data_IF_239482424795
#
_entry.id   IF_239482424795
#
_cell.length_a   1.000
_cell.length_b   1.000
_cell.length_c   1.000
_cell.angle_alpha   90.00
_cell.angle_beta   90.00
_cell.angle_gamma   90.00
#
_symmetry.space_group_name_H-M   'P 1'
#
loop_
_entity.id
_entity.type
_entity.pdbx_description
1 polymer ?
#
# COMPACT_ATOMS: atom_id res chain seq x y z
N UNK A 1 10.97 -14.19 26.54
CA UNK A 1 10.70 -13.40 25.33
C UNK A 1 11.82 -12.47 24.68
N UNK A 2 11.99 -13.04 23.43
CA UNK A 2 13.53 -13.04 22.62
C UNK A 2 13.40 -11.55 22.55
N UNK A 3 14.34 -10.83 21.74
CA UNK A 3 14.92 -9.43 21.83
C UNK A 3 13.98 -9.49 20.27
N UNK A 4 13.97 -10.55 19.27
CA UNK A 4 12.57 -10.19 18.44
C UNK A 4 11.34 -9.84 18.79
N UNK A 5 10.84 -10.83 20.11
CA UNK A 5 9.49 -10.62 20.31
C UNK A 5 9.31 -9.38 21.13
N UNK A 6 10.12 -8.78 21.25
CA UNK A 6 9.87 -7.53 22.05
C UNK A 6 10.20 -6.25 21.18
N UNK A 7 11.26 -6.49 20.29
CA UNK A 7 10.73 -5.21 18.55
C UNK A 7 9.29 -5.31 17.90
N UNK A 8 8.90 -6.69 17.84
CA UNK A 8 7.35 -6.66 17.42
C UNK A 8 6.44 -6.33 18.26
N UNK A 9 6.44 -6.55 19.40
CA UNK A 9 5.55 -5.86 20.73
C UNK A 9 5.00 -4.65 20.51
N UNK A 10 6.78 -4.06 20.29
CA UNK A 10 6.83 -2.55 20.57
C UNK A 10 6.05 -1.82 19.20
N UNK A 11 6.50 -2.50 17.75
CA UNK A 11 5.80 -2.10 16.95
C UNK A 11 4.02 -2.22 16.86
N UNK A 12 3.95 -3.12 17.14
CA UNK A 12 2.52 -3.60 17.50
C UNK A 12 1.61 -2.59 18.35
N UNK A 13 2.28 -1.95 19.36
CA UNK A 13 1.72 -0.83 20.02
C UNK A 13 2.18 0.80 19.96
N UNK A 14 2.98 0.31 18.45
CA UNK A 14 2.96 2.03 17.92
C UNK A 14 1.47 2.54 17.10
N UNK A 15 1.02 3.57 17.85
CA UNK A 15 -0.24 4.49 17.58
C UNK A 15 -0.41 4.22 16.31
N UNK A 16 0.34 4.85 15.59
CA UNK A 16 0.04 4.55 13.99
C UNK A 16 -0.14 3.14 13.00
N UNK A 17 0.78 2.91 14.11
CA UNK A 17 0.49 0.92 12.83
C UNK A 17 -0.65 0.63 13.73
N UNK A 18 -1.56 1.03 15.04
CA UNK A 18 -2.66 0.59 15.27
C UNK A 18 -3.78 1.16 14.77
N UNK A 19 -3.15 2.67 14.06
CA UNK A 19 -4.70 3.30 13.37
C UNK A 19 -4.22 2.75 12.04
N UNK A 20 -3.21 2.06 11.44
CA UNK A 20 -3.48 1.91 10.24
C UNK A 20 -4.27 0.53 10.14
N UNK A 21 -4.16 -0.19 10.95
CA UNK A 21 -4.66 -1.76 11.33
C UNK A 21 -6.59 -1.77 11.65
N UNK A 22 -6.89 -0.90 12.26
CA UNK A 22 -8.47 -0.03 12.54
C UNK A 22 -8.86 0.00 10.95
N UNK A 23 -7.93 0.95 10.10
CA UNK A 23 -8.36 1.64 8.75
C UNK A 23 -8.30 0.42 7.72
N UNK A 24 -7.12 -0.20 7.58
CA UNK A 24 -7.57 -1.34 6.99
C UNK A 24 -8.39 -2.54 7.22
N UNK A 25 -8.86 -2.77 8.36
CA UNK A 25 -9.87 -3.43 8.16
C UNK A 25 -11.33 -3.54 7.90
N UNK A 26 -11.31 -1.72 7.82
CA UNK A 26 -12.91 -1.14 7.42
C UNK A 26 -12.59 -1.77 5.93
N UNK A 27 -11.47 -0.70 5.46
CA UNK A 27 -11.32 -0.76 3.81
C UNK A 27 -11.30 -2.01 3.61
N UNK A 28 -10.66 -3.76 3.92
CA UNK A 28 -10.86 -5.07 3.53
C UNK A 28 -12.22 -5.49 3.91
N UNK A 29 -13.06 -4.85 4.81
CA UNK A 29 -14.37 -5.59 5.06
C UNK A 29 -15.50 -4.93 3.73
N UNK A 30 -15.13 -4.09 3.27
CA UNK A 30 -15.91 -3.63 2.18
C UNK A 30 -15.59 -4.17 0.29
N UNK A 31 -16.99 -4.95 0.43
CA UNK A 31 -17.13 -5.97 -0.73
C UNK A 31 -16.58 -5.05 -1.84
N UNK A 32 -17.42 -3.61 -2.25
CA UNK A 32 -17.34 -3.33 -3.40
C UNK A 32 -15.99 -2.97 -3.70
N UNK A 33 -15.35 -1.85 -2.64
CA UNK A 33 -14.02 -1.54 -2.86
C UNK A 33 -13.27 -2.62 -3.17
N UNK A 34 -13.17 -4.08 -2.68
CA UNK A 34 -12.72 -4.98 -3.11
C UNK A 34 -12.60 -5.27 -4.72
N UNK A 35 -14.01 -4.87 -5.13
CA UNK A 35 -14.19 -5.30 -6.26
C UNK A 35 -13.86 -4.47 -7.62
N UNK A 36 -13.88 -3.31 -7.09
CA UNK A 36 -13.39 -1.87 -7.81
C UNK A 36 -11.74 -1.76 -7.69
N UNK A 37 -10.74 -2.73 -6.63
CA UNK A 37 -9.39 -2.71 -6.75
C UNK A 37 -9.12 -3.99 -7.46
N UNK A 38 -9.75 -4.80 -7.90
CA UNK A 38 -9.65 -6.18 -8.85
C UNK A 38 -9.82 -6.11 -9.96
N UNK A 39 -11.15 -4.65 -10.53
CA UNK A 39 -11.07 -4.53 -11.68
C UNK A 39 -10.21 -3.78 -12.44
N UNK A 40 -9.36 -2.74 -11.23
CA UNK A 40 -8.76 -1.61 -11.05
C UNK A 40 -7.49 -2.68 -11.96
N UNK A 41 -6.66 -3.63 -11.30
CA UNK A 41 -5.96 -4.45 -11.42
C UNK A 41 -6.06 -4.98 -12.94
N UNK A 42 -6.96 -5.53 -13.59
CA UNK A 42 -7.99 -6.35 -14.72
C UNK A 42 -7.33 -5.09 -15.65
N UNK A 43 -7.88 -4.03 -15.63
CA UNK A 43 -7.61 -2.42 -16.64
C UNK A 43 -6.55 -2.23 -16.61
N UNK A 44 -5.38 -2.36 -15.78
CA UNK A 44 -4.02 -2.05 -15.77
C UNK A 44 -3.07 -2.95 -16.53
N UNK A 45 -3.94 -4.46 -16.89
CA UNK A 45 -2.91 -5.47 -17.33
C UNK A 45 -3.56 -5.27 -18.77
N UNK A 46 -5.15 -4.83 -19.07
CA UNK A 46 -5.31 -4.57 -20.11
C UNK A 46 -4.91 -3.59 -20.96
N UNK A 47 -4.30 -2.28 -20.46
CA UNK A 47 -3.97 -1.36 -20.74
C UNK A 47 -2.17 -1.64 -21.37
N UNK A 48 -1.58 -2.43 -19.98
CA UNK A 48 -0.29 -2.97 -20.59
C UNK A 48 -0.28 -3.71 -22.12
N UNK A 49 -0.92 -4.65 -22.15
CA UNK A 49 -1.01 -5.35 -23.21
C UNK A 49 -1.60 -4.25 -24.63
N UNK A 50 -2.75 -3.32 -24.39
CA UNK A 50 -3.09 -2.54 -25.45
C UNK A 50 -2.02 -1.36 -26.05
N UNK A 51 -1.18 -0.93 -24.97
CA UNK A 51 0.27 -0.39 -25.22
C UNK A 51 1.34 -1.43 -25.85
N UNK A 52 1.18 -2.45 -25.88
CA UNK A 52 2.42 -3.70 -26.09
C UNK A 52 2.20 -3.95 -27.81
N UNK A 53 0.96 -4.00 -28.07
CA UNK A 53 0.23 -4.54 -29.50
C UNK A 53 0.20 -3.13 -30.36
N UNK A 54 0.11 -1.53 -29.70
CA UNK A 54 -0.34 -0.28 -30.19
C UNK A 54 -1.36 -0.06 -30.55
N UNK A 55 -2.53 -0.24 -29.95
CA UNK A 55 -3.85 0.04 -30.03
C UNK A 55 -4.32 0.86 -29.36
N UNK A 56 -3.99 2.27 -30.46
CA UNK A 56 -4.32 3.73 -29.52
C UNK A 56 -5.84 3.58 -29.02
N UNK A 57 -7.01 3.58 -29.92
CA UNK A 57 -8.14 3.42 -29.04
C UNK A 57 -8.84 3.04 -27.86
N UNK A 58 -7.70 1.69 -27.85
CA UNK A 58 -8.23 0.88 -26.73
C UNK A 58 -7.15 1.46 -25.51
N UNK A 59 -6.02 2.05 -26.19
CA UNK A 59 -5.16 2.76 -24.71
C UNK A 59 -5.92 3.92 -24.57
N UNK A 60 -6.65 4.51 -24.98
CA UNK A 60 -7.47 6.18 -24.59
C UNK A 60 -8.68 5.51 -23.56
N UNK A 61 -9.46 4.29 -24.39
CA UNK A 61 -10.76 3.51 -23.69
C UNK A 61 -10.56 3.33 -22.04
N UNK A 62 -8.97 2.57 -21.73
CA UNK A 62 -8.42 2.00 -20.80
C UNK A 62 -7.78 2.86 -19.71
N UNK A 63 -7.13 3.71 -20.52
CA UNK A 63 -6.75 4.90 -19.58
C UNK A 63 -7.71 5.98 -18.92
N UNK A 64 -9.26 5.62 -19.54
CA UNK A 64 -10.24 6.98 -18.90
C UNK A 64 -10.59 5.95 -18.14
N UNK A 65 -11.15 4.17 -18.22
CA UNK A 65 -11.64 3.53 -17.48
C UNK A 65 -10.76 3.59 -15.97
N UNK A 66 -9.60 3.30 -16.29
CA UNK A 66 -8.56 3.09 -15.12
C UNK A 66 -8.39 4.40 -14.35
N UNK A 67 -8.17 5.71 -14.63
CA UNK A 67 -8.48 6.84 -14.19
C UNK A 67 -9.70 7.15 -13.21
N UNK A 68 -10.95 6.99 -13.76
CA UNK A 68 -12.06 7.07 -13.06
C UNK A 68 -11.97 6.25 -11.98
N UNK A 69 -11.86 4.66 -12.04
CA UNK A 69 -11.94 4.02 -11.09
C UNK A 69 -11.00 4.06 -10.24
N UNK A 70 -9.85 4.35 -10.54
CA UNK A 70 -8.91 4.95 -9.68
C UNK A 70 -9.13 6.19 -8.59
N UNK A 71 -9.99 6.90 -9.36
CA UNK A 71 -10.25 8.61 -8.48
C UNK A 71 -11.37 7.78 -7.44
N UNK A 72 -12.35 7.17 -7.95
CA UNK A 72 -13.00 6.37 -7.30
C UNK A 72 -12.49 5.38 -5.66
N UNK A 73 -11.64 4.69 -6.36
CA UNK A 73 -11.05 4.09 -5.04
C UNK A 73 -10.27 4.87 -3.61
N UNK A 74 -9.54 5.95 -4.62
CA UNK A 74 -8.85 7.18 -3.80
C UNK A 74 -9.38 7.52 -2.59
N UNK A 75 -10.94 8.54 -3.53
CA UNK A 75 -11.57 9.06 -2.87
C UNK A 75 -12.78 8.38 -1.60
N UNK A 76 -12.24 6.68 -1.42
CA UNK A 76 -13.26 6.04 -0.28
C UNK A 76 -12.75 6.71 0.66
N UNK A 77 -13.69 6.70 1.95
CA UNK A 77 -13.32 7.57 2.96
C UNK A 77 -12.00 6.58 3.61
N UNK A 78 -11.55 7.57 4.25
CA UNK A 78 -10.16 7.00 4.79
C UNK A 78 -8.80 6.69 4.20
N UNK A 79 -9.36 6.33 2.55
CA UNK A 79 -8.39 5.96 1.81
C UNK A 79 -6.88 6.90 1.63
N UNK A 80 -7.13 8.15 1.71
CA UNK A 80 -5.72 8.74 1.95
C UNK A 80 -5.17 8.58 3.08
N UNK A 81 -5.65 8.52 3.79
CA UNK A 81 -5.17 8.31 5.22
C UNK A 81 -4.17 7.17 5.30
N UNK A 82 -4.86 6.14 5.34
CA UNK A 82 -4.54 4.66 4.72
C UNK A 82 -3.35 4.44 4.17
N UNK A 83 -3.02 5.37 2.81
CA UNK A 83 -1.94 5.60 2.35
C UNK A 83 -0.86 6.43 2.60
N UNK A 84 -0.90 6.81 3.23
CA UNK A 84 -0.25 8.00 4.32
C UNK A 84 0.60 7.53 5.22
N UNK A 85 -0.25 6.44 6.00
CA UNK A 85 0.16 5.49 7.11
C UNK A 85 0.77 4.47 6.99
N UNK A 86 0.65 4.04 5.79
CA UNK A 86 1.43 3.31 5.09
C UNK A 86 2.41 3.38 4.51
N UNK A 87 2.52 4.26 3.87
CA UNK A 87 4.05 4.74 3.34
C UNK A 87 5.16 5.41 4.64
N UNK A 88 4.51 6.11 5.40
CA UNK A 88 5.03 6.38 6.72
C UNK A 88 5.84 5.24 7.91
N UNK A 89 4.94 3.60 7.58
CA UNK A 89 4.96 2.37 8.52
C UNK A 89 6.30 2.36 7.68
N UNK A 90 5.98 2.07 6.14
CA UNK A 90 7.10 0.90 5.24
C UNK A 90 8.39 1.93 5.52
N UNK A 91 8.41 3.45 5.61
CA UNK A 91 9.96 3.97 6.03
C UNK A 91 9.90 4.15 7.00
N UNK A 92 9.47 3.91 8.32
CA UNK A 92 9.72 3.52 9.95
C UNK A 92 10.63 2.07 9.65
N UNK A 93 9.51 1.05 8.62
CA UNK A 93 10.13 -0.07 8.84
C UNK A 93 11.76 -0.22 7.99
N UNK A 94 11.75 0.46 7.09
CA UNK A 94 13.66 0.54 6.06
C UNK A 94 14.33 1.31 7.28
N UNK A 95 14.01 1.79 7.77
CA UNK A 95 14.83 2.61 8.97
C UNK A 95 15.74 1.67 9.99
N UNK A 96 14.60 0.67 10.42
CA UNK A 96 14.75 -0.29 11.46
C UNK A 96 15.55 -1.46 10.95
N UNK A 97 15.60 -1.56 9.71
CA UNK A 97 16.12 -2.62 8.47
C UNK A 97 17.84 -2.13 9.17
N UNK A 98 17.89 -0.61 8.13
CA UNK A 98 19.63 -0.30 8.22
C UNK A 98 19.82 0.00 9.60
N UNK A 99 19.18 0.18 10.72
CA UNK A 99 20.11 0.14 11.97
C UNK A 99 20.16 -0.94 12.56
N UNK A 100 19.32 -2.23 12.09
CA UNK A 100 20.25 -3.63 11.72
C UNK A 100 21.34 -4.26 11.17
N UNK A 101 21.59 -3.29 10.11
CA UNK A 101 22.34 -3.89 8.97
C UNK A 101 23.11 -3.36 9.13
N UNK A 102 23.29 -1.67 9.45
CA UNK A 102 24.10 -0.92 9.78
C UNK A 102 25.22 -0.56 10.88
N UNK A 103 23.98 0.00 11.83
CA UNK A 103 24.16 0.89 12.72
C UNK A 103 24.77 -0.47 13.82
N UNK A 104 24.69 -1.45 14.44
CA UNK A 104 24.84 -2.58 15.11
C UNK A 104 26.79 -2.35 14.79
N UNK A 105 27.27 -2.39 14.02
CA UNK A 105 28.57 -2.44 13.32
C UNK A 105 29.32 -1.15 13.22
N UNK A 106 28.85 -0.03 13.37
CA UNK A 106 29.36 1.14 13.83
C UNK A 106 29.42 1.75 15.20
N UNK A 107 28.52 0.62 16.46
CA UNK A 107 28.83 0.84 18.07
C UNK A 107 29.88 0.05 18.25
N UNK A 108 30.59 -1.27 17.62
CA UNK A 108 31.61 -1.85 18.00
C UNK A 108 32.99 -1.64 17.66
N UNK A 109 32.88 -0.28 17.13
CA UNK A 109 34.28 0.66 16.97
C UNK A 109 35.02 1.49 17.99
#
# INVERSE_FOLDING_TARGET
>A
MTEKEKLIEMLKNDPDIQRYKRIEAHINSNKELKRKMAELKALQKQLVNAKYIGKKDAILSFESRYQALLDDIENYPLMSDYMALQSDINDMMQAIVEIIETGIEKDFE
#
